data_IF_802548856106
#
_entry.id   IF_802548856106
#
_cell.length_a   1.000
_cell.length_b   1.000
_cell.length_c   1.000
_cell.angle_alpha   90.00
_cell.angle_beta   90.00
_cell.angle_gamma   90.00
#
_symmetry.space_group_name_H-M   'P 1'
#
loop_
_entity.id
_entity.type
_entity.pdbx_description
1 polymer ?
#
# COMPACT_ATOMS: atom_id res chain seq x y z
N UNK A 1 20.83 -2.23 2.38
CA UNK A 1 19.72 -2.93 2.45
C UNK A 1 18.48 -2.70 2.78
N UNK A 2 18.79 -1.96 3.68
CA UNK A 2 17.51 -1.42 4.55
C UNK A 2 16.65 -0.17 3.95
N UNK A 3 17.90 0.64 3.59
CA UNK A 3 16.89 1.96 2.48
C UNK A 3 16.59 1.19 1.00
N UNK A 4 17.12 -0.01 0.36
CA UNK A 4 16.39 -0.66 -0.51
C UNK A 4 15.15 -1.11 -0.11
N UNK A 5 15.01 -2.25 0.94
CA UNK A 5 13.76 -2.66 1.62
C UNK A 5 12.83 -1.60 1.53
N UNK A 6 13.07 -0.51 2.50
CA UNK A 6 12.20 0.50 2.52
C UNK A 6 11.37 1.22 1.04
N UNK A 7 12.25 1.76 0.81
CA UNK A 7 11.64 2.37 -0.80
C UNK A 7 11.05 1.44 -1.63
N UNK A 8 11.86 0.49 -1.53
CA UNK A 8 11.05 -1.01 -2.35
C UNK A 8 9.90 -1.07 -2.10
N UNK A 9 9.55 -1.62 -0.97
CA UNK A 9 7.98 -1.44 -0.61
C UNK A 9 7.15 -0.50 -0.52
N UNK A 10 7.48 0.70 0.20
CA UNK A 10 6.88 2.09 -0.09
C UNK A 10 6.51 2.11 -2.00
N UNK A 11 7.35 1.89 -2.95
CA UNK A 11 7.05 2.45 -4.21
C UNK A 11 5.71 1.27 -4.35
N UNK A 12 5.86 -0.41 -4.00
CA UNK A 12 4.66 -1.36 -3.84
C UNK A 12 2.94 -0.64 -3.66
N UNK A 13 3.92 -0.17 -2.25
CA UNK A 13 2.39 0.38 -1.77
C UNK A 13 1.55 1.23 -2.70
N UNK A 14 2.72 2.35 -3.10
CA UNK A 14 2.03 3.50 -4.24
C UNK A 14 1.42 2.67 -5.16
N UNK A 15 1.77 1.94 -5.78
CA UNK A 15 0.84 1.04 -7.16
C UNK A 15 -0.10 0.84 -6.40
N UNK A 16 0.21 0.26 -5.82
CA UNK A 16 -1.24 -1.06 -5.06
C UNK A 16 -2.01 0.02 -4.92
N UNK A 17 -1.87 1.49 -3.95
CA UNK A 17 -3.46 2.12 -3.61
C UNK A 17 -3.29 2.95 -4.69
N UNK A 18 -2.54 3.37 -5.44
CA UNK A 18 -2.74 4.02 -6.83
C UNK A 18 -3.79 3.23 -7.78
N UNK A 19 -3.60 1.96 -8.05
CA UNK A 19 -5.01 0.96 -8.78
C UNK A 19 -6.08 0.71 -7.86
N UNK A 20 -6.10 1.01 -7.05
CA UNK A 20 -7.35 0.89 -5.90
C UNK A 20 -7.82 1.53 -5.20
N UNK A 21 -7.25 2.82 -5.34
CA UNK A 21 -8.10 3.99 -5.18
C UNK A 21 -9.85 3.96 -5.87
N UNK A 22 -10.58 5.33 -5.30
CA UNK A 22 -11.60 5.63 -5.73
C UNK A 22 -11.83 5.52 -7.36
N UNK A 23 -12.61 5.12 -8.29
CA UNK A 23 -12.86 5.72 -9.78
C UNK A 23 -12.53 7.24 -9.57
N UNK A 24 -11.90 7.74 -10.99
CA UNK A 24 -12.50 9.19 -10.91
C UNK A 24 -13.96 9.89 -11.11
N UNK A 25 -14.53 8.88 -11.56
CA UNK A 25 -15.96 9.48 -11.71
C UNK A 25 -17.11 9.05 -10.69
N UNK A 26 -16.49 8.81 -10.07
CA UNK A 26 -16.68 8.20 -8.27
C UNK A 26 -16.09 8.93 -6.89
N UNK A 27 -15.23 9.49 -7.44
CA UNK A 27 -14.64 10.63 -6.49
C UNK A 27 -15.93 11.95 -6.13
N UNK A 28 -15.96 11.50 -4.60
CA UNK A 28 -16.85 12.51 -3.83
C UNK A 28 -15.84 13.48 -3.26
N UNK A 29 -16.37 14.64 -3.23
CA UNK A 29 -14.99 15.52 -2.45
C UNK A 29 -16.46 16.62 -1.81
N UNK A 30 -16.52 16.47 0.10
CA UNK A 30 -17.06 17.31 0.20
C UNK A 30 -17.24 18.85 0.05
N UNK A 31 -18.21 19.32 -0.02
CA UNK A 31 -18.59 20.74 -0.40
C UNK A 31 -17.68 21.53 0.62
N UNK A 32 -16.85 22.80 -0.13
CA UNK A 32 -16.17 23.14 0.46
C UNK A 32 -14.28 22.88 0.84
N UNK A 33 -14.67 21.74 0.50
CA UNK A 33 -13.20 20.41 0.95
C UNK A 33 -12.57 21.03 -0.75
N UNK A 34 -11.07 20.28 -0.84
CA UNK A 34 -10.27 20.73 -2.35
C UNK A 34 -9.43 19.20 -1.81
N UNK A 35 -9.56 18.47 -3.20
CA UNK A 35 -8.49 16.91 -2.97
C UNK A 35 -7.83 17.47 -4.10
N UNK A 36 -6.44 17.33 -3.82
CA UNK A 36 -4.90 17.59 -5.18
C UNK A 36 -5.13 15.97 -6.16
N UNK A 37 -5.38 14.70 -5.52
CA UNK A 37 -5.89 13.91 -6.11
C UNK A 37 -7.17 13.56 -7.06
N UNK A 38 -7.39 12.98 -8.59
CA UNK A 38 -8.39 12.78 -9.38
C UNK A 38 -8.75 11.31 -9.25
N UNK A 39 -8.86 10.31 -8.09
CA UNK A 39 -9.31 9.10 -8.19
C UNK A 39 -8.35 8.29 -9.59
N UNK A 40 -8.90 7.10 -9.59
CA UNK A 40 -8.00 6.38 -10.45
C UNK A 40 -8.41 6.50 -11.53
N UNK A 41 -7.79 6.17 -12.73
CA UNK A 41 -8.08 6.31 -14.44
C UNK A 41 -7.55 5.49 -14.83
N UNK A 42 -7.89 4.94 -15.92
CA UNK A 42 -7.06 3.89 -16.80
C UNK A 42 -5.70 4.27 -17.38
N UNK A 43 -5.04 5.52 -17.61
CA UNK A 43 -3.95 5.60 -17.61
C UNK A 43 -2.86 6.17 -16.06
N UNK A 44 -3.32 6.27 -15.07
CA UNK A 44 -2.56 5.77 -13.45
C UNK A 44 -3.06 4.44 -13.38
N UNK A 45 -3.86 3.42 -13.87
CA UNK A 45 -4.30 1.82 -13.54
C UNK A 45 -2.80 1.16 -14.44
N UNK A 46 -2.70 1.84 -15.61
CA UNK A 46 -1.86 0.77 -16.85
C UNK A 46 -0.31 1.16 -16.46
N UNK A 47 0.19 2.76 -15.32
CA UNK A 47 1.20 2.76 -14.74
C UNK A 47 1.32 2.23 -13.47
N UNK A 48 0.28 2.03 -12.95
CA UNK A 48 0.34 1.11 -11.75
C UNK A 48 0.51 -0.32 -11.80
N UNK A 49 -0.36 -0.88 -12.99
CA UNK A 49 0.38 -2.52 -13.15
C UNK A 49 1.51 -2.53 -13.09
N UNK A 50 2.13 -2.23 -14.29
CA UNK A 50 3.63 -1.63 -14.41
C UNK A 50 4.44 -1.71 -13.62
N UNK A 51 3.97 -0.93 -12.24
CA UNK A 51 5.12 -1.06 -11.50
C UNK A 51 5.40 -2.45 -10.58
N UNK A 52 3.56 -2.62 -10.40
CA UNK A 52 3.35 -4.06 -9.33
C UNK A 52 4.31 -5.19 -10.30
N UNK A 53 4.02 -5.05 -11.26
CA UNK A 53 4.56 -6.25 -12.04
C UNK A 53 6.35 -6.28 -11.57
N UNK A 54 7.10 -5.02 -11.99
CA UNK A 54 8.24 -4.70 -11.94
C UNK A 54 8.63 -5.52 -10.43
N UNK A 55 7.75 -4.85 -9.53
CA UNK A 55 7.89 -5.35 -7.78
C UNK A 55 7.72 -6.68 -7.70
N UNK A 56 6.78 -7.42 -8.55
CA UNK A 56 6.87 -9.09 -7.93
C UNK A 56 7.84 -9.97 -8.75
N UNK A 57 8.62 -9.37 -9.56
CA UNK A 57 9.67 -9.83 -10.01
C UNK A 57 11.21 -9.52 -9.53
N UNK A 58 11.29 -8.06 -9.21
CA UNK A 58 12.64 -7.62 -8.66
C UNK A 58 13.15 -7.00 -7.37
N UNK A 59 11.91 -6.63 -6.43
CA UNK A 59 11.93 -5.99 -5.58
C UNK A 59 12.89 -7.06 -4.05
N UNK A 60 12.34 -8.54 -4.10
CA UNK A 60 13.33 -9.16 -3.77
C UNK A 60 14.76 -9.22 -3.80
N UNK A 61 14.72 -9.26 -4.80
CA UNK A 61 16.66 -10.10 -5.71
C UNK A 61 17.29 -8.31 -5.39
N UNK A 62 16.39 -7.14 -5.71
CA UNK A 62 17.37 -5.70 -5.83
C UNK A 62 17.55 -5.09 -4.06
N UNK A 63 17.05 -5.80 -3.27
CA UNK A 63 17.33 -6.04 -1.18
C UNK A 63 18.16 -6.77 -0.89
N UNK A 64 17.69 -8.17 -2.34
CA UNK A 64 19.15 -9.68 -1.27
C UNK A 64 19.97 -9.63 -1.81
N UNK A 65 20.31 -9.31 -3.02
CA UNK A 65 21.58 -9.27 -3.91
C UNK A 65 21.93 -8.01 -4.23
N UNK A 66 23.14 -7.15 -3.83
CA UNK A 66 24.24 -5.83 -3.85
C UNK A 66 23.97 -6.41 -5.13
N UNK A 67 24.91 -7.08 -5.85
CA UNK A 67 25.42 -6.64 -7.11
C UNK A 67 24.31 -7.24 -8.16
N UNK A 68 23.13 -7.26 -8.29
CA UNK A 68 21.77 -7.29 -8.57
C UNK A 68 21.48 -5.61 -9.67
N UNK A 69 22.15 -5.24 -9.96
CA UNK A 69 22.17 -4.30 -10.92
C UNK A 69 20.54 -3.71 -11.68
N UNK A 70 21.25 -4.98 -12.64
CA UNK A 70 19.43 -4.96 -13.34
C UNK A 70 18.20 -4.48 -12.12
N UNK A 71 18.21 -5.48 -11.38
CA UNK A 71 16.50 -5.65 -10.29
C UNK A 71 16.71 -4.02 -9.97
N UNK A 72 17.82 -3.66 -9.25
CA UNK A 72 18.08 -2.00 -8.68
C UNK A 72 17.28 -0.95 -10.11
N UNK A 73 17.82 -1.33 -11.15
CA UNK A 73 17.32 -0.72 -11.93
C UNK A 73 15.82 -0.50 -12.64
N UNK A 74 15.38 -1.92 -12.52
CA UNK A 74 13.85 -2.30 -12.36
C UNK A 74 13.42 -1.58 -11.40
N UNK A 75 13.81 -1.89 -10.37
CA UNK A 75 13.23 -0.76 -8.80
C UNK A 75 12.93 0.49 -9.00
N UNK A 76 13.75 1.32 -9.82
CA UNK A 76 14.18 2.80 -9.93
C UNK A 76 13.08 2.79 -11.15
N UNK A 77 12.89 2.18 -12.05
CA UNK A 77 11.81 2.39 -13.21
C UNK A 77 10.41 2.20 -12.21
N UNK A 78 10.08 0.91 -11.73
CA UNK A 78 8.53 0.62 -10.97
C UNK A 78 8.39 2.01 -10.03
N UNK A 79 9.49 2.57 -9.03
CA UNK A 79 9.32 3.99 -7.95
C UNK A 79 8.98 4.93 -8.97
N UNK A 80 9.57 5.32 -9.95
CA UNK A 80 8.99 6.08 -11.06
C UNK A 80 7.80 6.15 -11.67
N UNK A 81 7.52 4.45 -12.02
CA UNK A 81 6.30 4.60 -12.59
C UNK A 81 4.58 4.60 -11.26
N UNK A 82 5.13 3.93 -10.16
CA UNK A 82 3.81 3.95 -9.30
C UNK A 82 3.96 5.90 -8.83
N UNK A 83 5.18 6.28 -8.57
CA UNK A 83 5.22 8.12 -8.76
C UNK A 83 4.06 8.57 -9.48
N UNK A 84 4.62 8.18 -10.82
CA UNK A 84 3.54 8.72 -11.69
C UNK A 84 2.47 8.64 -11.34
N UNK A 85 1.83 7.54 -11.03
CA UNK A 85 0.41 7.35 -11.08
C UNK A 85 -0.19 7.64 -9.64
N UNK A 86 0.22 7.58 -8.72
CA UNK A 86 -0.02 7.97 -7.34
C UNK A 86 -0.04 9.78 -7.57
N UNK A 87 0.55 10.38 -8.45
CA UNK A 87 0.94 11.93 -8.00
C UNK A 87 -0.65 12.18 -8.99
N UNK A 88 -1.33 11.53 -9.49
CA UNK A 88 -3.04 11.76 -10.51
C UNK A 88 -4.04 11.05 -9.40
N UNK A 89 -4.06 9.73 -9.26
CA UNK A 89 -4.92 8.90 -8.35
C UNK A 89 -5.18 9.18 -7.21
N UNK A 90 -3.69 9.55 -6.41
CA UNK A 90 -4.04 9.55 -4.97
C UNK A 90 -2.92 8.35 -4.20
N UNK A 91 -2.65 8.32 -2.97
CA UNK A 91 -2.54 7.26 -2.12
C UNK A 91 -3.87 7.10 -1.08
N UNK A 92 -3.96 6.24 -0.45
CA UNK A 92 -5.35 6.33 0.63
C UNK A 92 -5.09 5.66 1.71
N UNK A 93 -5.22 4.82 2.52
CA UNK A 93 -5.50 4.59 3.88
C UNK A 93 -4.36 4.10 4.26
N UNK A 94 -3.26 3.53 3.53
CA UNK A 94 -2.28 2.79 4.05
C UNK A 94 -1.12 4.30 4.45
N UNK A 95 -1.17 5.45 3.73
CA UNK A 95 -0.30 6.55 4.06
C UNK A 95 -1.24 7.12 4.85
N UNK A 96 -2.65 7.54 5.19
CA UNK A 96 -3.33 8.15 6.18
C UNK A 96 -2.75 6.99 7.45
N UNK A 97 -2.64 6.21 7.80
CA UNK A 97 -2.50 5.36 8.92
C UNK A 97 -1.36 5.68 9.22
N UNK A 98 0.15 5.28 7.96
CA UNK A 98 1.50 5.18 8.01
C UNK A 98 1.54 6.82 9.12
N UNK A 99 1.50 7.74 8.51
CA UNK A 99 2.09 9.30 8.92
C UNK A 99 2.14 9.86 10.49
N UNK A 100 0.70 9.52 11.36
CA UNK A 100 0.93 9.34 12.65
C UNK A 100 1.81 8.15 12.87
N UNK A 101 1.69 7.00 12.90
CA UNK A 101 2.26 5.93 13.73
C UNK A 101 4.04 6.11 12.91
N UNK A 102 4.64 6.42 11.73
CA UNK A 102 5.86 7.08 11.00
C UNK A 102 6.17 8.19 12.44
N UNK A 103 5.58 8.74 11.93
CA UNK A 103 5.89 9.98 13.28
C UNK A 103 6.07 10.34 14.26
N UNK A 104 4.94 8.96 15.19
CA UNK A 104 5.42 8.77 16.75
C UNK A 104 6.88 7.94 16.79
N UNK A 105 6.50 6.74 15.85
CA UNK A 105 7.65 6.13 15.85
C UNK A 105 9.28 6.02 15.34
N UNK A 106 9.27 7.31 14.52
CA UNK A 106 10.08 7.65 13.92
C UNK A 106 10.97 6.31 13.04
N UNK A 107 9.91 5.79 12.77
CA UNK A 107 10.74 4.39 11.43
C UNK A 107 10.33 5.72 10.37
N UNK A 108 11.05 5.07 9.28
CA UNK A 108 11.38 5.27 7.85
C UNK A 108 9.56 5.01 7.19
N UNK A 109 9.25 6.36 6.63
CA UNK A 109 8.06 5.95 5.62
C UNK A 109 7.75 4.64 5.39
N UNK A 110 8.60 4.00 4.05
CA UNK A 110 8.47 3.31 3.42
C UNK A 110 8.51 1.81 4.09
N UNK A 111 8.95 1.37 5.51
CA UNK A 111 8.96 0.77 6.51
C UNK A 111 7.25 0.53 7.35
N UNK A 112 6.85 1.97 7.52
CA UNK A 112 5.91 1.94 8.28
C UNK A 112 4.32 1.82 6.86
N UNK A 113 4.67 1.94 5.99
CA UNK A 113 3.92 1.70 4.54
C UNK A 113 3.89 0.16 4.39
N UNK A 114 4.84 -0.31 4.11
CA UNK A 114 5.10 -1.68 3.83
C UNK A 114 4.48 -2.99 5.46
N UNK A 115 4.52 -2.35 6.81
CA UNK A 115 4.06 -2.83 7.53
C UNK A 115 2.63 -2.62 7.55
N UNK A 116 2.01 -1.71 7.67
CA UNK A 116 0.40 -1.56 7.66
C UNK A 116 -0.11 -2.18 6.27
N UNK A 117 0.86 -2.19 4.87
CA UNK A 117 0.14 -2.72 3.49
C UNK A 117 -1.39 -3.76 3.38
N UNK A 118 -0.45 -4.99 3.85
CA UNK A 118 -1.20 -6.04 4.40
C UNK A 118 -3.03 -5.65 4.49
N UNK A 119 -2.38 -5.17 5.92
CA UNK A 119 -3.65 -4.71 6.49
C UNK A 119 -4.58 -4.35 6.26
N UNK A 120 -4.34 -3.43 5.61
CA UNK A 120 -5.69 -2.46 5.05
C UNK A 120 -5.81 -3.01 3.33
N UNK A 121 -4.96 -3.59 2.64
CA UNK A 121 -5.01 -4.46 1.93
C UNK A 121 -6.46 -5.62 1.84
N UNK A 122 -6.42 -6.24 2.79
CA UNK A 122 -7.30 -7.32 3.60
C UNK A 122 -8.75 -6.11 4.19
N UNK A 123 -8.46 -5.16 5.11
CA UNK A 123 -9.67 -4.53 4.87
C UNK A 123 -10.53 -3.73 3.76
N UNK A 124 -9.46 -3.35 2.27
CA UNK A 124 -10.18 -3.22 1.56
C UNK A 124 -10.71 -4.48 0.40
N UNK A 125 -10.34 -5.50 0.54
CA UNK A 125 -10.09 -6.89 -0.45
C UNK A 125 -11.78 -7.08 -0.92
N UNK A 126 -12.46 -6.78 -0.15
CA UNK A 126 -14.19 -6.99 -0.79
C UNK A 126 -14.44 -5.82 -1.79
N UNK A 127 -14.11 -4.68 -1.88
CA UNK A 127 -14.51 -3.44 -2.20
C UNK A 127 -13.89 -3.40 -4.11
N UNK A 128 -13.03 -4.38 -3.69
CA UNK A 128 -12.15 -4.43 -5.45
C UNK A 128 -11.61 -5.79 -5.45
N UNK A 129 -12.23 -6.66 -5.52
CA UNK A 129 -11.80 -7.96 -5.65
C UNK A 129 -11.33 -8.48 -6.54
N UNK A 130 -11.67 -7.68 -8.37
CA UNK A 130 -11.44 -8.10 -9.27
C UNK A 130 -9.84 -7.07 -9.37
N UNK A 131 -9.53 -6.35 -9.20
CA UNK A 131 -8.36 -5.47 -8.57
C UNK A 131 -8.04 -6.31 -8.22
N UNK A 132 -7.88 -6.42 -6.81
CA UNK A 132 -6.98 -7.93 -5.65
C UNK A 132 -6.59 -8.63 -6.91
N UNK A 133 -7.56 -9.28 -7.37
CA UNK A 133 -7.12 -10.81 -8.44
C UNK A 133 -6.49 -10.30 -9.40
N UNK A 134 -6.09 -9.30 -10.22
CA UNK A 134 -5.60 -8.42 -10.93
C UNK A 134 -4.03 -8.31 -10.48
N UNK A 135 -3.61 -7.60 -9.38
CA UNK A 135 -2.49 -7.62 -8.62
C UNK A 135 -2.26 -8.72 -8.20
N UNK A 136 -2.52 -9.57 -7.88
CA UNK A 136 -1.95 -11.08 -7.33
C UNK A 136 -1.29 -11.40 -8.56
N UNK A 137 -2.28 -12.09 -9.82
CA UNK A 137 -1.47 -12.17 -10.94
C UNK A 137 0.08 -11.31 -11.46
N UNK A 138 -0.46 -10.08 -11.65
CA UNK A 138 0.96 -9.00 -11.63
C UNK A 138 1.76 -9.11 -10.76
N UNK A 139 1.88 -9.71 -9.47
CA UNK A 139 2.86 -10.49 -8.83
C UNK A 139 3.66 -12.06 -8.64
N UNK A 140 2.90 -12.55 -9.77
CA UNK A 140 3.36 -13.93 -9.93
C UNK A 140 2.49 -15.09 -9.60
N UNK A 141 1.25 -14.89 -8.91
CA UNK A 141 0.64 -16.03 -7.87
C UNK A 141 0.22 -16.89 -9.43
N UNK A 142 -0.05 -18.30 -8.81
CA UNK A 142 -0.69 -19.39 -10.03
C UNK A 142 -1.95 -18.94 -9.85
N UNK A 143 -2.39 -18.89 -10.95
CA UNK A 143 -4.10 -18.81 -10.99
C UNK A 143 -5.01 -19.55 -10.48
N UNK A 144 -5.84 -19.16 -10.48
CA UNK A 144 -7.01 -20.10 -9.13
C UNK A 144 -8.37 -19.42 -9.83
N UNK A 145 -8.88 -20.90 -9.84
CA UNK A 145 -10.58 -20.41 -10.55
C UNK A 145 -11.29 -19.30 -9.66
N UNK A 146 -11.49 -19.39 -8.68
CA UNK A 146 -12.43 -18.68 -7.76
C UNK A 146 -11.40 -17.09 -7.87
N UNK A 147 -12.27 -16.12 -8.37
CA UNK A 147 -11.53 -14.80 -7.73
C UNK A 147 -11.35 -13.71 -6.72
N UNK A 148 -12.42 -14.31 -5.35
CA UNK A 148 -11.94 -13.65 -4.00
C UNK A 148 -10.69 -14.89 -3.74
N UNK A 149 -10.88 -15.98 -3.85
CA UNK A 149 -9.71 -16.55 -3.46
C UNK A 149 -8.34 -16.11 -3.80
N UNK A 150 -8.56 -15.81 -5.16
CA UNK A 150 -7.34 -15.11 -6.22
C UNK A 150 -6.82 -13.74 -5.63
N UNK A 151 -8.12 -12.99 -5.75
CA UNK A 151 -7.66 -11.66 -4.76
C UNK A 151 -6.90 -11.84 -3.37
N UNK A 152 -7.44 -12.69 -2.60
CA UNK A 152 -6.61 -13.26 -1.40
C UNK A 152 -5.23 -13.75 -1.25
N UNK A 153 -4.80 -14.31 -2.60
CA UNK A 153 -3.06 -14.12 -2.84
C UNK A 153 -2.95 -13.07 -3.09
N UNK A 154 -3.52 -11.90 -2.91
CA UNK A 154 -2.51 -10.77 -3.24
C UNK A 154 -1.79 -10.32 -2.34
N UNK A 155 -2.77 -10.20 -0.89
CA UNK A 155 -2.43 -9.79 0.55
C UNK A 155 -1.28 -10.71 0.67
N UNK A 156 -1.65 -12.43 0.36
CA UNK A 156 -0.41 -13.22 0.79
C UNK A 156 1.05 -12.94 0.09
N UNK A 157 0.65 -12.76 -1.22
CA UNK A 157 2.21 -12.48 -1.94
C UNK A 157 2.95 -11.05 -1.57
N UNK A 158 2.10 -10.15 -0.66
CA UNK A 158 2.45 -9.05 -0.41
C UNK A 158 3.24 -9.18 0.81
N UNK A 159 2.69 -10.02 1.75
CA UNK A 159 3.15 -10.27 2.97
C UNK A 159 4.76 -11.26 2.55
N UNK A 160 4.43 -12.49 1.88
CA UNK A 160 5.66 -12.88 1.25
C UNK A 160 7.30 -11.80 1.20
N UNK A 161 6.46 -10.90 0.08
CA UNK A 161 7.38 -9.80 0.03
C UNK A 161 8.13 -9.03 0.88
N UNK A 162 7.24 -8.81 2.18
CA UNK A 162 7.63 -8.20 3.03
C UNK A 162 8.36 -9.02 4.17
N UNK A 163 7.71 -9.92 3.98
CA UNK A 163 8.82 -11.14 5.06
C UNK A 163 10.40 -11.12 4.45
N UNK A 164 10.53 -11.77 3.35
CA UNK A 164 11.79 -11.70 2.30
C UNK A 164 12.53 -10.40 2.33
N UNK A 165 12.07 -9.46 2.31
CA UNK A 165 12.92 -8.01 2.31
C UNK A 165 12.97 -7.72 3.72
N UNK A 166 12.52 -8.30 4.82
CA UNK A 166 12.97 -8.17 6.36
C UNK A 166 12.31 -6.88 6.43
N UNK A 167 10.76 -6.82 6.38
CA UNK A 167 10.23 -5.24 6.56
C UNK A 167 9.47 -6.14 7.95
N UNK A 168 9.05 -5.52 9.49
CA UNK A 168 8.57 -5.79 10.35
C UNK A 168 7.16 -6.64 10.02
N UNK A 169 6.08 -7.24 10.78
CA UNK A 169 5.04 -7.86 10.51
C UNK A 169 4.10 -7.03 11.32
N UNK A 170 4.64 -6.71 13.00
CA UNK A 170 3.47 -5.57 13.92
C UNK A 170 4.57 -4.71 14.01
N UNK A 171 3.81 -3.65 14.90
CA UNK A 171 3.83 -2.17 15.01
C UNK A 171 4.85 -2.41 16.27
N UNK A 172 4.33 -3.43 17.15
CA UNK A 172 5.64 -3.72 18.51
C UNK A 172 6.91 -4.03 17.91
N UNK A 173 7.14 -4.41 16.96
CA UNK A 173 7.73 -4.60 16.57
C UNK A 173 8.90 -3.82 16.28
N UNK A 174 9.04 -2.38 15.93
CA UNK A 174 8.94 -1.29 15.82
C UNK A 174 8.77 -0.49 16.99
N UNK A 175 8.47 -0.77 18.33
CA UNK A 175 8.96 0.29 19.48
C UNK A 175 7.27 0.42 19.87
N UNK A 176 6.51 0.26 19.08
CA UNK A 176 4.99 0.86 19.09
C UNK A 176 4.65 0.07 20.71
N UNK A 177 3.40 0.61 21.49
CA UNK A 177 2.40 0.27 22.22
C UNK A 177 1.30 0.06 21.97
N UNK A 178 0.04 -0.23 22.67
CA UNK A 178 -1.14 -0.90 22.54
C UNK A 178 -1.73 0.81 22.72
N UNK A 179 -1.43 1.54 23.75
CA UNK A 179 -1.34 2.88 24.16
C UNK A 179 -1.94 3.50 23.11
N UNK A 180 -0.80 3.76 22.53
CA UNK A 180 -0.34 4.35 21.08
C UNK A 180 -1.60 4.26 20.09
N UNK A 181 -1.89 2.82 20.15
CA UNK A 181 -2.65 2.95 19.06
C UNK A 181 -3.96 4.03 18.69
N UNK A 182 -4.69 4.38 20.00
CA UNK A 182 -5.63 4.99 20.01
C UNK A 182 -5.00 6.49 19.35
N UNK A 183 -4.20 7.19 20.04
CA UNK A 183 -3.21 8.29 19.12
C UNK A 183 -3.04 8.10 17.56
N UNK A 184 -2.61 7.04 17.33
CA UNK A 184 -2.65 7.05 15.74
C UNK A 184 -4.03 6.93 14.80
N UNK A 185 -4.83 6.65 15.71
CA UNK A 185 -6.29 6.24 14.95
C UNK A 185 -6.91 7.76 15.14
N UNK A 186 -6.78 8.78 16.30
CA UNK A 186 -6.91 10.09 16.47
C UNK A 186 -6.58 10.94 14.86
N UNK A 187 -5.47 10.35 15.17
CA UNK A 187 -4.40 11.63 13.90
C UNK A 187 -4.73 11.10 12.74
N UNK A 188 -5.14 9.87 12.65
CA UNK A 188 -4.84 9.19 11.12
C UNK A 188 -6.45 10.07 10.39
N UNK A 189 -7.42 10.00 11.56
CA UNK A 189 -8.90 10.13 11.22
C UNK A 189 -8.73 11.62 10.53
N UNK A 190 -7.85 12.48 11.29
CA UNK A 190 -7.87 13.98 10.43
C UNK A 190 -7.04 14.42 8.99
N UNK A 191 -7.08 12.68 8.43
CA UNK A 191 -6.54 13.20 7.06
C UNK A 191 -7.34 12.64 5.69
N UNK A 192 -8.69 13.60 5.92
CA UNK A 192 -9.66 13.31 5.38
C UNK A 192 -9.20 12.98 3.61
N UNK A 193 -8.31 13.53 3.77
CA UNK A 193 -8.63 13.62 2.16
C UNK A 193 -8.07 12.21 1.03
N UNK A 194 -7.35 11.65 2.35
CA UNK A 194 -6.89 10.26 1.70
C UNK A 194 -8.00 9.13 2.40
N UNK A 195 -9.09 9.14 2.98
CA UNK A 195 -10.09 8.51 3.20
C UNK A 195 -11.16 8.45 1.97
N UNK A 196 -11.18 10.05 1.40
CA UNK A 196 -12.20 10.08 0.34
C UNK A 196 -11.75 8.92 -0.85
N UNK A 197 -10.58 9.09 -1.18
CA UNK A 197 -10.12 7.84 -2.28
C UNK A 197 -9.81 6.38 -1.71
N UNK A 198 -9.83 6.08 -0.04
CA UNK A 198 -10.10 4.92 -0.27
C UNK A 198 -11.11 4.04 -0.71
N UNK A 199 -11.45 3.09 -1.29
CA UNK A 199 -12.31 2.36 -2.12
C UNK A 199 -13.40 1.45 -1.42
N UNK A 200 -13.31 1.94 0.07
CA UNK A 200 -14.09 1.19 1.21
C UNK A 200 -13.87 2.55 1.88
N UNK A 201 -15.42 2.88 2.49
CA UNK A 201 -15.08 4.17 3.64
C UNK A 201 -14.63 3.38 4.89
N UNK A 202 -14.21 4.13 5.67
CA UNK A 202 -13.67 3.50 7.06
C UNK A 202 -13.95 4.15 7.91
N UNK A 203 -14.39 4.30 8.87
CA UNK A 203 -14.67 5.13 10.16
C UNK A 203 -13.50 4.94 11.71
N UNK A 204 -13.19 5.51 12.86
CA UNK A 204 -12.70 5.44 13.50
C UNK A 204 -12.42 4.08 13.78
N UNK A 205 -13.62 3.46 14.13
CA UNK A 205 -13.50 1.70 14.78
C UNK A 205 -12.73 0.66 13.98
N UNK A 206 -12.87 1.22 12.66
CA UNK A 206 -12.17 0.49 11.07
C UNK A 206 -10.62 0.51 11.24
N UNK A 207 -10.62 1.55 11.79
CA UNK A 207 -8.87 2.02 11.72
C UNK A 207 -8.34 1.68 12.96
N UNK A 208 -8.77 2.09 14.30
CA UNK A 208 -8.20 1.41 15.15
C UNK A 208 -8.27 -0.42 15.12
N UNK A 209 -9.26 -1.25 14.64
CA UNK A 209 -9.23 -2.36 14.35
C UNK A 209 -8.03 -3.07 13.69
N UNK A 210 -7.53 -2.26 12.19
CA UNK A 210 -6.92 -2.35 11.67
C UNK A 210 -5.03 -2.15 11.95
N UNK A 211 -5.19 -1.08 13.15
CA UNK A 211 -3.66 -1.56 13.54
C UNK A 211 -4.05 -2.24 14.81
N UNK A 212 -4.80 -2.20 15.57
CA UNK A 212 -4.74 -3.60 16.49
C UNK A 212 -3.94 -4.87 15.85
N UNK A 213 -4.75 -5.31 14.75
CA UNK A 213 -4.60 -6.17 14.11
C UNK A 213 -3.00 -6.19 13.95
N UNK A 214 -2.29 -5.22 13.01
CA UNK A 214 -0.80 -4.95 13.38
C UNK A 214 -0.52 -5.05 14.22
N UNK A 215 -0.90 -4.80 15.74
CA UNK A 215 0.28 -5.03 16.95
C UNK A 215 0.18 -5.87 17.21
#
# INVERSE_FOLDING_TARGET
RQVAADSGIDALTHAIEAITTVDFDQLEIPLGETCAYDGRTELTSSLAERAIRICGKSLISAVNSPDDYQAKDQMALAATLAGMAFSNSGVALVHAMEYPMGGELHCSHGLGNGLLLPYVMQFNLQSRIPTFAKIARWLGETELADETQMAEQAVKAVERIRESIGIPHRIRDIGGTEEQLQSFTEKAMNIQRLFWLNPQPANYDDIYQIYRTAY
#
